data_IF_897965166314
#
_entry.id   IF_897965166314
#
_cell.length_a   1.000
_cell.length_b   1.000
_cell.length_c   1.000
_cell.angle_alpha   90.00
_cell.angle_beta   90.00
_cell.angle_gamma   90.00
#
_symmetry.space_group_name_H-M   'P 1'
#
loop_
_entity.id
_entity.type
_entity.pdbx_description
1 polymer ?
#
# COMPACT_ATOMS: atom_id res chain seq x y z
N UNK A 1 1.05 12.85 17.94
CA UNK A 1 1.49 11.36 18.32
C UNK A 1 2.80 11.86 19.45
N UNK A 2 2.50 10.87 20.79
CA UNK A 2 3.61 10.91 21.20
C UNK A 2 4.83 10.02 20.99
N UNK A 3 5.84 10.51 20.60
CA UNK A 3 7.06 9.52 20.17
C UNK A 3 7.77 9.08 21.18
N UNK A 4 7.73 9.20 22.68
CA UNK A 4 8.07 8.26 23.49
C UNK A 4 7.46 7.13 23.46
N UNK A 5 5.89 7.28 23.52
CA UNK A 5 5.27 6.20 23.32
C UNK A 5 5.28 5.52 21.78
N UNK A 6 5.45 5.78 20.85
CA UNK A 6 6.04 5.20 19.73
C UNK A 6 6.98 4.07 19.92
N UNK A 7 8.19 4.74 20.44
CA UNK A 7 8.98 4.32 20.55
C UNK A 7 8.93 3.08 21.46
N UNK A 8 8.30 2.71 22.58
CA UNK A 8 7.51 1.82 23.46
C UNK A 8 6.79 0.64 22.90
N UNK A 9 6.07 1.20 21.82
CA UNK A 9 5.52 0.26 20.90
C UNK A 9 6.48 -0.67 20.04
N UNK A 10 7.25 0.07 19.62
CA UNK A 10 8.52 -0.55 18.77
C UNK A 10 9.11 -1.81 19.76
N UNK A 11 9.90 -0.47 21.04
CA UNK A 11 10.28 -1.83 21.81
C UNK A 11 9.71 -3.31 22.19
N UNK A 12 8.27 -3.28 22.80
CA UNK A 12 7.60 -4.04 22.62
C UNK A 12 7.24 -5.05 21.39
N UNK A 13 7.28 -4.96 20.63
CA UNK A 13 7.20 -5.43 18.88
C UNK A 13 8.34 -6.32 18.88
N UNK A 14 9.61 -5.85 19.13
CA UNK A 14 10.70 -6.41 19.35
C UNK A 14 10.95 -7.78 20.26
N UNK A 15 10.71 -7.22 21.28
CA UNK A 15 10.52 -8.09 22.69
C UNK A 15 10.21 -9.23 22.65
N UNK A 16 8.70 -9.00 22.02
CA UNK A 16 8.09 -10.40 21.28
C UNK A 16 8.50 -10.67 20.01
N UNK A 17 9.34 -10.59 19.16
CA UNK A 17 9.96 -11.29 18.31
C UNK A 17 9.25 -10.60 17.09
N UNK A 18 8.57 -9.69 16.77
CA UNK A 18 8.23 -9.00 15.41
C UNK A 18 9.74 -9.00 14.53
N UNK A 19 9.55 -9.46 13.38
CA UNK A 19 10.72 -9.71 12.30
C UNK A 19 10.65 -8.89 11.56
N UNK A 20 8.88 -7.94 11.43
CA UNK A 20 9.16 -6.86 10.17
C UNK A 20 7.91 -5.87 11.62
N UNK A 21 8.32 -4.10 11.25
CA UNK A 21 7.41 -3.56 11.81
C UNK A 21 6.81 -2.26 10.65
N UNK A 22 6.23 -1.91 10.34
CA UNK A 22 5.66 -0.79 9.98
C UNK A 22 5.09 0.49 10.39
N UNK A 23 5.86 1.57 10.06
CA UNK A 23 5.96 3.01 10.18
C UNK A 23 4.20 3.29 9.34
N UNK A 24 3.36 3.43 9.60
CA UNK A 24 2.07 3.90 9.53
C UNK A 24 1.80 4.87 9.74
N UNK A 25 2.60 6.42 10.23
CA UNK A 25 2.98 7.88 10.56
C UNK A 25 2.07 8.36 9.50
N UNK A 26 1.31 9.39 9.87
CA UNK A 26 0.51 9.93 8.82
C UNK A 26 0.25 11.26 8.81
N UNK A 27 0.75 11.75 10.17
CA UNK A 27 1.18 13.36 10.26
C UNK A 27 2.30 13.76 10.83
N UNK A 28 2.51 15.42 9.82
CA UNK A 28 3.78 15.77 10.56
C UNK A 28 5.33 15.26 9.71
N UNK A 29 6.18 15.42 10.41
CA UNK A 29 7.45 15.73 9.33
C UNK A 29 8.03 13.80 10.10
N UNK A 30 7.51 12.71 8.97
CA UNK A 30 7.65 11.33 9.64
C UNK A 30 8.65 11.05 9.53
N UNK A 31 9.66 11.81 8.47
CA UNK A 31 10.86 11.02 8.10
C UNK A 31 12.35 10.88 9.03
N UNK A 32 12.01 11.79 10.09
CA UNK A 32 12.99 11.50 11.17
C UNK A 32 13.07 10.55 12.05
N UNK A 33 11.87 10.35 12.47
CA UNK A 33 10.93 8.78 12.71
C UNK A 33 11.67 7.96 12.60
N UNK A 34 11.14 8.06 10.77
CA UNK A 34 11.08 6.53 9.83
C UNK A 34 12.93 6.13 10.21
N UNK A 35 13.59 7.21 9.98
CA UNK A 35 15.23 7.12 9.35
C UNK A 35 15.61 6.45 11.06
N UNK A 36 15.27 6.91 12.50
CA UNK A 36 15.54 6.67 13.93
C UNK A 36 15.21 5.51 13.62
N UNK A 37 13.82 5.06 13.03
CA UNK A 37 13.15 3.50 13.39
C UNK A 37 14.34 2.82 12.83
N UNK A 38 14.59 2.89 11.03
CA UNK A 38 15.62 2.14 10.45
C UNK A 38 16.96 1.42 11.19
N UNK A 39 17.46 2.78 11.42
CA UNK A 39 18.79 2.87 12.10
C UNK A 39 18.25 2.05 13.45
N UNK A 40 17.98 2.03 14.29
CA UNK A 40 17.72 1.06 15.46
C UNK A 40 17.17 -0.25 15.52
N UNK A 41 15.95 -0.62 14.49
CA UNK A 41 15.18 -1.88 14.73
C UNK A 41 16.13 -2.73 13.75
N UNK A 42 16.44 -3.79 14.72
CA UNK A 42 17.17 -5.31 13.97
C UNK A 42 15.84 -6.03 12.93
N UNK A 43 14.31 -5.56 12.88
CA UNK A 43 13.75 -6.12 12.13
C UNK A 43 13.35 -5.40 10.78
N UNK A 44 12.78 -5.96 10.00
CA UNK A 44 12.34 -5.09 8.70
C UNK A 44 11.59 -4.29 8.95
N UNK A 45 11.84 -2.78 8.16
CA UNK A 45 11.12 -1.88 8.53
C UNK A 45 10.03 -1.34 7.10
N UNK A 46 8.75 -1.08 7.43
CA UNK A 46 7.81 -1.30 5.88
C UNK A 46 7.08 0.13 6.15
N UNK A 47 6.88 0.42 4.79
CA UNK A 47 6.16 2.03 5.16
C UNK A 47 5.07 2.00 4.06
N UNK A 48 3.98 2.88 4.04
CA UNK A 48 2.84 3.15 3.10
C UNK A 48 3.12 4.52 2.64
N UNK A 49 4.27 4.83 1.01
CA UNK A 49 4.28 6.29 0.77
C UNK A 49 3.30 7.14 0.25
N UNK A 50 1.74 6.63 0.56
CA UNK A 50 0.72 7.48 0.27
C UNK A 50 0.32 8.04 1.36
N UNK A 51 0.59 7.29 2.57
CA UNK A 51 -0.10 8.40 3.66
C UNK A 51 0.84 9.58 3.94
N UNK A 52 2.54 9.52 3.63
CA UNK A 52 3.28 10.82 3.60
C UNK A 52 2.85 11.47 2.17
N UNK A 53 2.52 10.89 1.21
CA UNK A 53 2.45 12.03 -0.14
C UNK A 53 1.26 12.90 0.80
N UNK A 54 0.16 12.87 1.38
CA UNK A 54 -0.79 13.50 2.03
C UNK A 54 -0.11 14.41 3.13
N UNK A 55 0.57 13.74 3.68
CA UNK A 55 1.16 14.22 5.38
C UNK A 55 2.34 15.62 4.85
N UNK A 56 3.27 15.29 3.70
CA UNK A 56 4.64 15.52 3.69
C UNK A 56 4.43 17.16 2.90
N UNK A 57 3.59 16.54 1.68
CA UNK A 57 3.77 17.91 0.90
C UNK A 57 3.12 18.82 1.08
N UNK A 58 2.10 18.94 2.17
CA UNK A 58 1.76 19.79 2.50
C UNK A 58 0.64 20.60 0.94
N UNK A 59 0.36 20.01 0.52
CA UNK A 59 -0.59 20.04 -1.00
C UNK A 59 -1.89 19.40 -0.37
N UNK A 60 -2.96 20.28 -1.43
CA UNK A 60 -4.04 19.68 -1.19
C UNK A 60 -4.63 18.21 -2.45
N UNK A 61 -5.13 17.61 -2.03
CA UNK A 61 -5.30 15.93 -2.73
C UNK A 61 -5.17 16.09 -4.12
N UNK A 62 -6.24 17.03 -4.51
CA UNK A 62 -6.21 17.30 -5.94
C UNK A 62 -4.97 18.18 -6.66
N UNK A 63 -4.14 18.60 -5.95
CA UNK A 63 -2.89 19.22 -6.31
C UNK A 63 -1.45 18.85 -6.46
N UNK A 64 -1.91 17.00 -6.10
CA UNK A 64 -0.69 15.62 -6.06
C UNK A 64 -0.27 15.53 -7.51
N UNK A 65 0.73 15.78 -8.14
CA UNK A 65 0.69 14.76 -9.27
C UNK A 65 1.41 13.72 -9.33
N UNK A 66 1.40 12.74 -10.31
CA UNK A 66 2.57 11.69 -10.13
C UNK A 66 3.21 11.56 -9.95
N UNK A 67 4.15 12.47 -10.51
CA UNK A 67 5.41 12.97 -10.15
C UNK A 67 5.47 12.94 -8.51
N UNK A 68 4.68 14.02 -7.72
CA UNK A 68 5.24 13.69 -6.57
C UNK A 68 4.78 12.43 -5.60
N UNK A 69 3.87 11.61 -6.19
CA UNK A 69 3.79 9.74 -5.36
C UNK A 69 4.79 9.25 -5.67
N UNK A 70 5.40 9.08 -6.89
CA UNK A 70 7.05 8.64 -7.46
C UNK A 70 8.13 9.21 -6.66
N UNK A 71 8.00 10.97 -6.05
CA UNK A 71 9.35 11.38 -4.94
C UNK A 71 9.08 10.72 -3.98
N UNK A 72 7.81 10.82 -3.33
CA UNK A 72 7.45 9.89 -2.20
C UNK A 72 7.88 8.72 -2.09
N UNK A 73 7.74 7.72 -2.89
CA UNK A 73 8.16 6.63 -2.49
C UNK A 73 9.99 6.53 -2.74
N UNK A 74 10.53 7.04 -3.51
CA UNK A 74 12.02 7.62 -3.78
C UNK A 74 12.22 7.46 -2.44
N UNK A 75 12.32 8.92 -1.88
CA UNK A 75 12.23 9.38 0.01
C UNK A 75 12.01 8.05 0.54
N UNK A 76 11.69 7.42 0.79
CA UNK A 76 10.79 6.43 1.61
C UNK A 76 12.07 5.13 0.88
N UNK A 77 12.41 5.06 0.30
CA UNK A 77 14.03 3.43 -0.73
C UNK A 77 15.05 4.41 -0.26
N UNK A 78 15.14 5.61 -0.50
CA UNK A 78 16.48 6.56 -0.15
C UNK A 78 16.98 6.18 1.30
N UNK A 79 15.97 6.60 2.16
CA UNK A 79 16.00 6.68 3.58
C UNK A 79 16.10 4.77 4.18
N UNK A 80 15.77 4.00 3.63
CA UNK A 80 16.31 2.40 3.85
C UNK A 80 15.49 1.61 4.10
N UNK A 81 14.25 1.65 4.08
CA UNK A 81 13.18 1.24 3.85
C UNK A 81 13.31 -0.53 3.25
N UNK A 82 13.34 -1.77 3.91
CA UNK A 82 12.92 -2.88 3.18
C UNK A 82 12.03 -2.96 2.47
N UNK A 83 10.76 -2.61 2.44
CA UNK A 83 9.51 -2.56 1.63
C UNK A 83 8.84 -1.48 1.98
N UNK A 84 7.64 -1.50 0.82
CA UNK A 84 6.81 -0.15 0.36
C UNK A 84 5.22 -0.70 0.20
N UNK A 85 4.57 -0.53 0.80
CA UNK A 85 3.15 -0.76 0.09
C UNK A 85 2.35 0.19 -0.06
N UNK A 86 2.38 -0.52 -1.81
CA UNK A 86 1.11 0.75 -2.88
C UNK A 86 0.13 0.02 -3.10
N UNK A 87 -0.95 0.84 -3.01
CA UNK A 87 -2.82 0.27 -3.47
C UNK A 87 -2.27 -0.07 -4.98
N UNK A 88 -1.26 -0.64 -5.50
CA UNK A 88 -1.16 -0.14 -7.45
C UNK A 88 -2.61 -0.88 -8.35
N UNK A 89 -3.42 -1.94 -7.41
CA UNK A 89 -4.10 -2.63 -8.23
C UNK A 89 -5.27 -2.38 -8.26
N UNK A 90 -5.77 -1.28 -7.93
CA UNK A 90 -7.16 -0.56 -8.37
C UNK A 90 -6.58 0.58 -9.33
N UNK A 91 -6.88 0.20 -10.63
CA UNK A 91 -7.43 1.04 -11.09
C UNK A 91 -8.96 1.14 -12.10
N UNK A 92 -8.87 2.12 -13.02
CA UNK A 92 -10.26 2.20 -13.47
C UNK A 92 -11.49 1.25 -13.46
N UNK A 93 -11.03 0.16 -14.33
CA UNK A 93 -11.64 -0.80 -14.55
C UNK A 93 -12.29 -1.71 -13.37
N UNK A 94 -10.90 -1.62 -12.08
CA UNK A 94 -11.60 -2.01 -10.81
C UNK A 94 -12.93 -0.86 -9.58
N UNK A 95 -12.56 0.25 -9.75
CA UNK A 95 -12.82 1.31 -9.38
C UNK A 95 -15.26 1.41 -10.44
N UNK A 96 -15.06 1.09 -11.59
CA UNK A 96 -15.89 0.85 -11.91
C UNK A 96 -16.80 -1.00 -11.22
N UNK A 97 -16.22 -1.71 -12.06
CA UNK A 97 -16.44 -2.90 -10.69
C UNK A 97 -17.43 -2.31 -9.23
N UNK A 98 -16.46 -1.87 -8.78
CA UNK A 98 -16.71 -1.03 -7.14
C UNK A 98 -18.03 -0.43 -6.86
N UNK A 99 -18.13 0.25 -8.05
CA UNK A 99 -19.50 1.40 -8.15
C UNK A 99 -20.28 0.43 -8.35
N UNK A 100 -20.27 -0.88 -9.15
CA UNK A 100 -21.85 -1.61 -9.40
C UNK A 100 -21.59 -2.79 -7.89
N UNK A 101 -20.96 -2.93 -6.95
CA UNK A 101 -21.43 -4.04 -6.04
C UNK A 101 -22.21 -3.24 -4.83
N UNK A 102 -22.44 -2.25 -4.84
CA UNK A 102 -23.46 -1.87 -3.98
C UNK A 102 -22.53 -2.20 -2.27
N UNK A 103 -21.68 -1.93 -2.25
CA UNK A 103 -21.17 -2.38 -0.50
C UNK A 103 -21.79 -1.72 0.88
N UNK A 104 -21.53 -2.80 1.59
CA UNK A 104 -22.11 -2.05 3.44
C UNK A 104 -21.18 -0.78 3.45
N UNK A 105 -19.66 -1.37 3.60
CA UNK A 105 -18.96 -0.76 4.09
C UNK A 105 -17.86 0.14 3.33
N UNK A 106 -17.99 0.31 2.12
CA UNK A 106 -17.19 0.55 1.03
C UNK A 106 -16.14 0.34 0.68
N UNK A 107 -15.08 1.66 0.81
CA UNK A 107 -13.60 1.21 0.75
C UNK A 107 -12.87 1.24 1.82
N UNK A 108 -12.72 0.19 2.82
CA UNK A 108 -12.37 0.68 4.03
C UNK A 108 -10.56 0.34 4.12
N UNK A 109 -10.18 0.38 3.42
CA UNK A 109 -8.21 0.52 3.17
C UNK A 109 -7.91 2.22 3.45
N UNK A 110 -7.47 2.91 4.37
CA UNK A 110 -7.05 4.02 3.88
C UNK A 110 -6.01 4.66 2.93
N UNK A 111 -5.01 3.86 2.60
CA UNK A 111 -4.57 3.93 0.86
C UNK A 111 -5.37 3.70 0.02
N UNK A 112 -5.88 3.26 -0.28
CA UNK A 112 -7.02 3.04 -1.53
C UNK A 112 -8.15 3.84 -1.34
N UNK A 113 -8.65 4.26 -0.50
CA UNK A 113 -9.60 5.26 0.10
C UNK A 113 -9.28 6.78 -0.57
N UNK A 114 -7.61 7.22 -0.27
CA UNK A 114 -6.76 8.23 -0.39
C UNK A 114 -7.12 7.88 -1.88
N UNK A 115 -6.25 7.51 -2.58
CA UNK A 115 -6.44 7.09 -4.29
C UNK A 115 -7.37 7.28 -5.07
N UNK A 116 -8.63 6.16 -4.26
CA UNK A 116 -9.65 6.12 -4.73
C UNK A 116 -10.62 8.07 -5.18
N UNK A 117 -10.05 8.63 -4.04
CA UNK A 117 -10.59 10.36 -3.87
C UNK A 117 -9.71 10.95 -4.42
N UNK A 118 -8.49 10.58 -4.80
CA UNK A 118 -7.78 11.41 -5.79
C UNK A 118 -8.16 11.23 -7.34
N UNK A 119 -8.49 9.75 -7.75
CA UNK A 119 -8.76 9.69 -9.07
C UNK A 119 -10.02 10.08 -9.65
N UNK A 120 -11.43 10.17 -8.27
CA UNK A 120 -12.50 10.64 -8.63
C UNK A 120 -11.50 12.34 -8.93
N UNK A 121 -11.54 12.94 -7.88
CA UNK A 121 -11.57 14.30 -8.01
C UNK A 121 -10.66 15.16 -9.12
N UNK A 122 -9.43 14.05 -9.83
CA UNK A 122 -9.03 14.49 -11.11
C UNK A 122 -9.29 13.88 -12.28
N UNK A 123 -9.93 12.79 -12.39
CA UNK A 123 -10.14 12.30 -13.57
C UNK A 123 -9.27 11.25 -13.95
N UNK A 124 -7.92 11.40 -13.23
CA UNK A 124 -7.37 10.56 -13.66
C UNK A 124 -6.76 8.96 -12.91
N UNK A 125 -6.55 7.85 -14.48
CA UNK A 125 -5.46 6.57 -13.61
C UNK A 125 -4.87 6.73 -12.17
N UNK A 126 -5.17 5.70 -11.51
CA UNK A 126 -4.06 5.57 -10.56
C UNK A 126 -2.76 5.90 -10.55
N UNK A 127 -1.61 6.31 -10.31
CA UNK A 127 -0.60 6.96 -10.77
C UNK A 127 0.25 5.98 -10.10
N UNK A 128 0.05 4.63 -9.28
CA UNK A 128 1.05 3.87 -9.12
C UNK A 128 0.38 2.27 -9.75
N UNK A 129 -0.55 2.65 -10.75
CA UNK A 129 -0.99 1.53 -11.76
C UNK A 129 -0.19 2.16 -12.62
N UNK A 130 -0.49 3.15 -13.16
CA UNK A 130 -0.13 3.95 -14.51
C UNK A 130 1.40 4.52 -14.66
N UNK A 131 2.37 4.66 -13.50
CA UNK A 131 3.56 4.75 -13.69
C UNK A 131 4.21 3.73 -12.94
N UNK A 132 3.92 2.11 -12.97
CA UNK A 132 4.21 1.01 -12.43
C UNK A 132 5.58 0.72 -12.87
N UNK A 133 6.43 1.04 -13.79
CA UNK A 133 7.18 0.75 -14.14
C UNK A 133 8.72 1.41 -13.63
N UNK A 134 8.37 2.77 -13.28
CA UNK A 134 8.82 4.13 -12.66
C UNK A 134 8.65 3.32 -11.67
N UNK A 135 7.74 2.81 -10.52
CA UNK A 135 8.09 2.63 -9.52
C UNK A 135 8.56 1.64 -8.86
N UNK A 136 8.78 0.26 -10.20
CA UNK A 136 9.46 -0.56 -9.73
C UNK A 136 10.72 -0.16 -10.26
N UNK A 137 11.32 0.75 -10.80
CA UNK A 137 12.59 1.18 -11.10
C UNK A 137 13.02 1.62 -10.21
N UNK A 138 12.86 2.42 -9.31
CA UNK A 138 12.89 3.03 -7.83
C UNK A 138 13.16 2.16 -6.79
N UNK A 139 12.29 0.75 -6.88
CA UNK A 139 12.26 -0.23 -6.13
C UNK A 139 13.51 -0.89 -6.34
N UNK A 140 13.89 -1.14 -7.52
CA UNK A 140 15.02 -2.12 -7.96
C UNK A 140 16.33 -1.39 -7.28
N UNK A 141 16.24 -0.04 -7.82
CA UNK A 141 17.94 0.75 -7.36
C UNK A 141 18.27 0.69 -6.16
N UNK A 142 17.25 0.31 -5.35
CA UNK A 142 17.37 0.64 -3.49
C UNK A 142 16.90 -0.67 -3.17
N UNK A 143 17.00 -2.08 -3.83
CA UNK A 143 16.86 -3.40 -3.15
C UNK A 143 15.45 -3.33 -2.47
N UNK A 144 14.22 -2.53 -2.47
CA UNK A 144 12.97 -2.30 -2.18
C UNK A 144 12.15 -3.17 -2.14
N UNK A 145 11.73 -4.55 -1.34
CA UNK A 145 10.76 -5.12 -1.63
C UNK A 145 9.28 -4.61 -2.44
N UNK A 146 8.45 -4.46 -3.02
CA UNK A 146 6.84 -3.92 -3.15
C UNK A 146 5.88 -5.26 -2.15
N UNK A 147 5.17 -4.31 -1.12
CA UNK A 147 4.06 -4.98 -0.86
C UNK A 147 2.34 -4.48 -1.79
N UNK A 148 1.73 -5.50 -2.46
CA UNK A 148 0.88 -4.83 -3.44
C UNK A 148 -0.36 -4.86 -2.25
N UNK A 149 -0.88 -3.96 -2.14
CA UNK A 149 -1.47 -3.51 -0.91
C UNK A 149 -3.11 -3.34 -1.61
N UNK A 150 -4.29 -4.13 -1.02
CA UNK A 150 -5.30 -4.55 -1.17
C UNK A 150 -6.44 -3.50 -0.83
N UNK A 151 -6.59 -2.22 -1.74
CA UNK A 151 -6.97 -1.13 -1.89
C UNK A 151 -8.86 -1.56 -1.50
N UNK A 152 -9.38 -2.60 -2.44
CA UNK A 152 -10.65 -3.37 -2.55
C UNK A 152 -10.98 -4.33 -1.29
N UNK A 153 -9.96 -4.75 -0.48
CA UNK A 153 -10.80 -5.41 0.81
C UNK A 153 -11.72 -5.05 1.97
N UNK A 154 -12.66 -6.32 1.87
CA UNK A 154 -13.88 -5.66 2.45
C UNK A 154 -13.91 -5.03 3.81
N UNK A 155 -14.92 -5.04 3.97
CA UNK A 155 -15.35 -4.39 5.73
C UNK A 155 -16.09 -4.89 6.41
N UNK A 156 -16.74 -5.86 5.75
CA UNK A 156 -17.81 -6.88 6.27
C UNK A 156 -17.95 -8.50 5.15
N UNK A 157 -18.15 -9.31 6.33
CA UNK A 157 -18.67 -10.61 5.65
C UNK A 157 -19.70 -10.69 4.10
N UNK A 158 -20.52 -9.34 4.25
CA UNK A 158 -21.64 -9.45 2.95
C UNK A 158 -21.09 -8.85 1.93
N UNK A 159 -19.84 -8.00 2.10
CA UNK A 159 -18.97 -7.58 0.82
C UNK A 159 -17.84 -8.11 0.24
N UNK A 160 -17.40 -9.58 1.06
CA UNK A 160 -16.26 -9.90 1.00
C UNK A 160 -16.12 -10.77 -0.44
N UNK A 161 -15.51 -10.96 -1.29
CA UNK A 161 -15.36 -12.22 -2.08
C UNK A 161 -16.12 -11.37 -3.74
N UNK A 162 -16.34 -9.95 -3.49
CA UNK A 162 -16.99 -9.18 -4.56
C UNK A 162 -16.48 -9.21 -5.55
N UNK A 163 -17.25 -8.47 -7.03
CA UNK A 163 -16.86 -8.23 -8.18
C UNK A 163 -15.43 -7.49 -7.94
N UNK A 164 -15.34 -6.28 -6.87
CA UNK A 164 -14.39 -4.98 -7.09
C UNK A 164 -13.16 -5.69 -6.22
N UNK A 165 -13.40 -6.80 -5.39
CA UNK A 165 -12.33 -7.27 -4.53
C UNK A 165 -12.00 -8.23 -5.46
N UNK A 166 -12.33 -9.22 -6.53
CA UNK A 166 -12.03 -10.10 -7.42
C UNK A 166 -11.07 -9.31 -8.24
N UNK A 167 -11.89 -8.68 -9.13
CA UNK A 167 -11.14 -7.94 -9.97
C UNK A 167 -9.69 -7.36 -8.88
N UNK A 168 -9.14 -6.28 -8.68
CA UNK A 168 -8.41 -6.21 -7.98
C UNK A 168 -7.55 -7.29 -8.10
N UNK A 169 -7.75 -8.30 -7.72
CA UNK A 169 -6.88 -9.27 -6.83
C UNK A 169 -6.11 -9.77 -8.19
N UNK A 170 -7.25 -10.28 -9.14
CA UNK A 170 -6.50 -9.89 -10.98
C UNK A 170 -5.85 -9.38 -11.30
N UNK A 171 -5.68 -8.33 -11.23
CA UNK A 171 -4.64 -7.21 -11.11
C UNK A 171 -3.64 -7.32 -10.53
N UNK A 172 -3.70 -7.29 -9.27
CA UNK A 172 -2.58 -7.89 -8.34
C UNK A 172 -1.80 -8.68 -8.92
N UNK A 173 -2.64 -9.64 -9.50
CA UNK A 173 -1.48 -10.66 -10.25
C UNK A 173 -0.46 -10.41 -11.52
N UNK A 174 -1.49 -10.06 -12.26
CA UNK A 174 -0.84 -9.08 -13.04
C UNK A 174 1.06 -8.55 -12.67
N UNK A 175 0.58 -7.01 -12.12
CA UNK A 175 1.54 -6.44 -11.59
C UNK A 175 2.52 -7.49 -10.53
N UNK A 176 2.15 -8.27 -9.80
CA UNK A 176 3.23 -9.22 -9.28
C UNK A 176 3.97 -9.79 -10.28
N UNK A 177 3.63 -10.45 -11.19
CA UNK A 177 4.67 -11.11 -12.57
C UNK A 177 5.03 -9.34 -12.87
N UNK A 178 5.00 -8.53 -13.67
CA UNK A 178 5.58 -7.16 -13.99
C UNK A 178 6.50 -7.12 -13.13
N UNK A 179 6.41 -7.43 -11.31
CA UNK A 179 7.39 -7.00 -10.71
C UNK A 179 8.86 -7.87 -10.36
N UNK A 180 8.27 -9.18 -10.79
CA UNK A 180 9.21 -10.24 -11.05
C UNK A 180 10.29 -10.01 -12.52
N UNK A 181 9.52 -9.91 -13.57
CA UNK A 181 10.11 -9.20 -14.37
C UNK A 181 11.10 -8.22 -14.13
N UNK A 182 10.57 -7.39 -13.82
CA UNK A 182 12.10 -6.23 -12.97
C UNK A 182 12.89 -6.79 -12.04
N UNK A 183 12.96 -7.77 -11.34
CA UNK A 183 13.86 -8.10 -10.77
C UNK A 183 13.45 -7.44 -9.18
N UNK A 184 12.78 -6.80 -9.18
CA UNK A 184 11.83 -6.53 -7.44
C UNK A 184 11.26 -7.52 -6.77
N UNK A 185 10.84 -7.65 -5.56
CA UNK A 185 10.58 -9.29 -5.06
C UNK A 185 9.05 -8.61 -4.15
N UNK A 186 8.55 -9.28 -4.03
CA UNK A 186 6.84 -8.80 -3.92
C UNK A 186 6.23 -10.25 -2.65
N UNK A 187 5.83 -8.88 -2.20
CA UNK A 187 4.49 -9.29 -0.88
C UNK A 187 3.02 -9.00 -1.75
N UNK A 188 1.80 -9.62 -1.30
CA UNK A 188 0.94 -9.75 -1.95
C UNK A 188 0.21 -9.39 -0.46
N UNK A 189 -0.79 -8.37 -0.02
CA UNK A 189 -1.83 -8.13 0.84
C UNK A 189 -3.44 -9.14 0.47
N UNK A 190 -3.35 -10.37 0.41
CA UNK A 190 -4.44 -10.90 0.05
C UNK A 190 -4.28 -12.19 0.35
N UNK A 191 -5.64 -12.93 0.33
CA UNK A 191 -6.68 -12.87 0.65
C UNK A 191 -7.09 -11.60 1.65
N UNK A 192 -7.52 -10.90 1.75
CA UNK A 192 -7.80 -9.52 3.19
C UNK A 192 -9.14 -9.75 3.28
N UNK A 193 -9.64 -9.83 4.67
CA UNK A 193 -10.78 -9.56 5.26
C UNK A 193 -11.78 -10.23 3.88
N UNK A 194 -11.78 -11.65 4.49
CA UNK A 194 -12.71 -12.41 4.08
C UNK A 194 -13.53 -13.76 5.07
N UNK A 195 -14.39 -14.44 4.25
CA UNK A 195 -14.50 -15.45 5.27
C UNK A 195 -13.85 -16.68 5.25
N UNK A 196 -13.41 -17.24 6.21
CA UNK A 196 -12.29 -18.50 6.54
C UNK A 196 -13.22 -19.44 5.28
N UNK A 197 -14.08 -19.69 5.03
CA UNK A 197 -13.98 -20.96 3.67
C UNK A 197 -13.89 -20.21 2.28
N UNK A 198 -13.70 -19.52 2.06
CA UNK A 198 -13.41 -18.73 1.15
C UNK A 198 -11.37 -18.04 0.73
N UNK A 199 -11.05 -18.65 1.77
CA UNK A 199 -9.78 -18.57 1.86
C UNK A 199 -9.31 -19.42 0.97
N UNK A 200 -9.09 -20.73 0.74
CA UNK A 200 -8.71 -21.70 -0.41
C UNK A 200 -9.28 -21.11 -1.50
N UNK A 201 -10.02 -20.69 -2.19
CA UNK A 201 -10.60 -20.00 -3.12
C UNK A 201 -9.72 -18.76 -3.63
N UNK A 202 -10.00 -17.82 -3.15
CA UNK A 202 -9.07 -16.66 -3.11
C UNK A 202 -7.74 -17.15 -3.77
N UNK A 203 -6.95 -17.93 -2.74
CA UNK A 203 -5.86 -18.24 -2.47
C UNK A 203 -5.11 -19.37 -4.23
N UNK A 204 -5.75 -19.86 -4.67
CA UNK A 204 -5.87 -20.50 -5.80
C UNK A 204 -6.27 -19.29 -7.55
N UNK A 205 -6.51 -18.34 -6.95
CA UNK A 205 -7.26 -17.28 -7.91
C UNK A 205 -5.78 -15.76 -8.05
N UNK A 206 -5.06 -15.83 -6.83
CA UNK A 206 -4.08 -15.27 -6.30
C UNK A 206 -2.78 -15.87 -7.62
N UNK A 207 -2.65 -17.17 -7.44
CA UNK A 207 -1.49 -18.05 -7.87
C UNK A 207 -1.55 -18.37 -9.42
#
# INVERSE_FOLDING_TARGET
ADEEEEWRKVDVALELGAEAIMDLSNSGKTRAFRRALIERSPAMVGTVPMYDAIGYLEKALIDITPDDFLEVIRAHAEDGVDFVTVHAGMNRRVIDSFKETGRLTNIVSRGGSLIFAWMEATGNENPFYEFYDDVLAILHEHDVTISLGDAMRPGSIYDASDAAQIAELIEIGKLTQRAWDAGVQVMVEGPGHMALDEIAANMKMEK
#
